data_IF_445644339792
#
_entry.id   IF_445644339792
#
_cell.length_a   1.000
_cell.length_b   1.000
_cell.length_c   1.000
_cell.angle_alpha   90.00
_cell.angle_beta   90.00
_cell.angle_gamma   90.00
#
_symmetry.space_group_name_H-M   'P 1'
#
loop_
_entity.id
_entity.type
_entity.pdbx_description
1 polymer ?
#
# COMPACT_ATOMS: atom_id res chain seq x y z
N UNK A 1 3.51 1.56 -17.45
CA UNK A 1 2.52 2.50 -16.68
C UNK A 1 2.96 2.00 -15.41
N UNK A 2 2.28 0.96 -14.87
CA UNK A 2 2.53 0.14 -13.79
C UNK A 2 3.65 -0.37 -13.27
N UNK A 3 5.01 -0.47 -13.94
CA UNK A 3 6.18 -0.86 -13.36
C UNK A 3 6.74 0.76 -12.96
N UNK A 4 6.59 1.72 -13.50
CA UNK A 4 6.80 3.30 -12.85
C UNK A 4 6.34 2.74 -11.66
N UNK A 5 4.78 2.44 -11.54
CA UNK A 5 3.83 3.17 -9.82
C UNK A 5 4.81 1.74 -9.03
N UNK A 6 5.18 1.06 -9.09
CA UNK A 6 5.46 -0.10 -8.29
C UNK A 6 6.97 0.34 -8.01
N UNK A 7 7.60 0.64 -8.47
CA UNK A 7 8.67 1.33 -8.97
C UNK A 7 9.40 2.92 -7.74
N UNK A 8 8.02 3.37 -7.61
CA UNK A 8 7.97 4.53 -6.82
C UNK A 8 7.71 4.18 -5.28
N UNK A 9 6.79 3.09 -5.26
CA UNK A 9 6.61 2.12 -4.00
C UNK A 9 7.34 1.62 -3.41
N UNK A 10 8.36 0.40 -3.85
CA UNK A 10 9.09 -0.31 -3.25
C UNK A 10 10.13 -0.80 -4.09
N UNK A 11 11.55 -0.66 -3.97
CA UNK A 11 12.47 -1.89 -4.84
C UNK A 11 12.07 -3.30 -4.83
N UNK A 12 11.76 -3.33 -3.23
CA UNK A 12 11.53 -4.74 -3.42
C UNK A 12 10.26 -5.52 -4.23
N UNK A 13 8.84 -4.39 -4.03
CA UNK A 13 7.70 -4.63 -4.51
C UNK A 13 8.31 -5.20 -6.15
N UNK A 14 9.29 -4.12 -6.66
CA UNK A 14 9.51 -4.13 -7.81
C UNK A 14 10.60 -5.45 -8.82
N UNK A 15 11.27 -6.30 -7.64
CA UNK A 15 11.90 -6.80 -7.65
C UNK A 15 11.37 -8.38 -7.86
N UNK A 16 10.52 -8.14 -6.92
CA UNK A 16 8.93 -9.23 -7.09
C UNK A 16 8.59 -9.20 -8.73
N UNK A 17 8.00 -7.87 -8.83
CA UNK A 17 6.93 -8.11 -10.18
C UNK A 17 7.78 -8.30 -11.26
N UNK A 18 9.29 -8.19 -11.16
CA UNK A 18 10.27 -8.16 -12.63
C UNK A 18 10.43 -10.10 -12.98
N UNK A 19 10.56 -10.24 -11.50
CA UNK A 19 10.93 -12.42 -11.39
C UNK A 19 8.94 -12.69 -11.93
N UNK A 20 8.27 -12.07 -11.39
CA UNK A 20 7.35 -12.96 -12.38
C UNK A 20 7.14 -12.58 -13.89
N UNK A 21 7.23 -11.37 -14.14
CA UNK A 21 7.64 -10.97 -15.65
C UNK A 21 8.50 -11.92 -16.44
N UNK A 22 9.61 -12.32 -15.56
CA UNK A 22 11.13 -12.64 -16.15
C UNK A 22 10.46 -14.55 -16.16
N UNK A 23 9.50 -14.75 -15.30
CA UNK A 23 9.29 -16.83 -15.50
C UNK A 23 8.24 -16.62 -16.41
N UNK A 24 7.23 -15.86 -16.41
CA UNK A 24 6.27 -15.08 -17.61
C UNK A 24 6.73 -15.80 -19.13
N UNK A 25 7.46 -15.03 -19.20
CA UNK A 25 8.25 -14.95 -20.86
C UNK A 25 9.01 -15.61 -21.26
N UNK A 26 9.76 -16.43 -20.14
CA UNK A 26 10.69 -18.10 -20.40
C UNK A 26 9.51 -19.06 -20.41
N UNK A 27 8.29 -18.97 -19.86
CA UNK A 27 7.22 -19.97 -20.12
C UNK A 27 6.67 -19.85 -21.67
N UNK A 28 6.60 -19.04 -22.03
CA UNK A 28 6.00 -18.06 -23.63
C UNK A 28 7.14 -18.91 -24.70
N UNK A 29 8.67 -18.54 -24.29
CA UNK A 29 9.71 -18.89 -25.04
C UNK A 29 9.49 -20.54 -25.31
N UNK A 30 9.49 -21.14 -23.84
CA UNK A 30 9.53 -22.99 -23.69
C UNK A 30 8.10 -23.14 -24.47
N UNK A 31 6.95 -22.59 -24.50
CA UNK A 31 5.72 -23.30 -25.44
C UNK A 31 5.88 -23.00 -27.09
N UNK A 32 6.73 -21.85 -27.46
CA UNK A 32 7.02 -21.21 -29.24
C UNK A 32 5.34 -20.22 -29.29
N UNK A 33 5.15 -19.80 -27.87
CA UNK A 33 3.69 -18.39 -28.29
C UNK A 33 4.32 -17.42 -28.77
N UNK A 34 4.16 -17.00 -30.05
CA UNK A 34 4.03 -15.50 -30.24
C UNK A 34 3.67 -14.69 -28.95
N UNK A 35 4.01 -13.65 -28.37
CA UNK A 35 3.22 -12.21 -27.71
C UNK A 35 2.66 -11.86 -29.13
N UNK A 36 1.57 -12.13 -28.86
CA UNK A 36 0.46 -11.39 -30.10
C UNK A 36 0.46 -9.89 -29.48
N UNK A 37 -0.26 -9.61 -28.50
CA UNK A 37 -0.10 -8.65 -27.65
C UNK A 37 0.80 -8.31 -26.21
N UNK A 38 1.13 -7.77 -26.57
CA UNK A 38 2.11 -7.08 -25.29
C UNK A 38 1.40 -6.78 -24.18
N UNK A 39 0.11 -6.23 -24.21
CA UNK A 39 -0.88 -5.15 -23.63
C UNK A 39 -1.55 -6.01 -23.06
N UNK A 40 -2.07 -7.17 -23.58
CA UNK A 40 -2.28 -8.03 -22.73
C UNK A 40 -1.50 -8.68 -21.87
N UNK A 41 -0.24 -9.22 -22.25
CA UNK A 41 0.50 -9.87 -21.51
C UNK A 41 0.60 -9.18 -20.39
N UNK A 42 0.75 -7.28 -20.11
CA UNK A 42 0.94 -6.83 -19.46
C UNK A 42 -0.43 -6.74 -18.25
N UNK A 43 -1.64 -6.56 -18.97
CA UNK A 43 -2.99 -6.82 -17.80
C UNK A 43 -3.06 -8.07 -17.28
N UNK A 44 -2.68 -9.27 -17.86
CA UNK A 44 -2.29 -10.42 -17.07
C UNK A 44 -1.81 -10.55 -15.67
N UNK A 45 -0.43 -9.22 -15.74
CA UNK A 45 0.03 -9.54 -14.65
C UNK A 45 -0.32 -8.70 -13.72
N UNK A 46 -0.83 -7.29 -14.21
CA UNK A 46 -1.94 -6.63 -13.52
C UNK A 46 -3.04 -7.34 -12.26
N UNK A 47 -3.92 -8.13 -13.30
CA UNK A 47 -4.58 -8.86 -12.71
C UNK A 47 -4.39 -10.27 -11.68
N UNK A 48 -2.65 -10.53 -11.86
CA UNK A 48 -2.21 -11.28 -10.67
C UNK A 48 -1.71 -10.62 -9.20
N UNK A 49 -1.67 -9.27 -9.88
CA UNK A 49 -1.09 -8.05 -8.51
C UNK A 49 -2.62 -7.77 -7.80
N UNK A 50 -3.01 -7.75 -8.81
CA UNK A 50 -4.83 -6.80 -8.56
C UNK A 50 -6.04 -7.52 -7.93
N UNK A 51 -5.59 -8.54 -6.70
CA UNK A 51 -6.50 -8.99 -5.32
C UNK A 51 -6.91 -7.54 -5.20
N UNK A 52 -6.37 -6.61 -5.26
CA UNK A 52 -6.36 -5.47 -4.50
C UNK A 52 -7.01 -3.79 -4.91
N UNK A 53 -6.86 -3.85 -6.77
CA UNK A 53 -7.16 -3.02 -7.44
C UNK A 53 -8.50 -3.18 -8.36
N UNK A 54 -9.29 -2.28 -7.91
CA UNK A 54 -10.83 -1.91 -8.24
C UNK A 54 -10.97 -0.54 -8.54
N UNK A 55 -10.43 -0.23 -9.68
CA UNK A 55 -10.33 1.08 -10.40
C UNK A 55 -10.47 1.17 -11.51
N UNK A 56 -11.33 0.97 -12.70
CA UNK A 56 -11.61 1.64 -14.14
C UNK A 56 -11.62 2.74 -14.14
N UNK A 57 -9.85 3.23 -14.68
CA UNK A 57 -9.81 4.02 -15.20
C UNK A 57 -9.41 4.13 -16.82
N UNK A 58 -10.63 4.46 -17.65
CA UNK A 58 -10.31 4.20 -19.13
C UNK A 58 -9.36 4.73 -19.26
N UNK A 59 -8.27 4.29 -19.76
CA UNK A 59 -6.90 5.48 -19.97
C UNK A 59 -6.58 4.77 -21.77
N UNK A 60 -6.26 6.65 -22.41
CA UNK A 60 -6.62 6.36 -24.16
C UNK A 60 -5.18 6.16 -24.29
N UNK A 61 -5.28 4.62 -25.08
CA UNK A 61 -3.98 3.63 -25.60
C UNK A 61 -3.39 4.97 -26.14
N UNK A 62 -1.49 4.47 -26.33
CA UNK A 62 -0.59 5.21 -27.26
C UNK A 62 -0.60 4.34 -28.31
N UNK A 63 -0.82 4.81 -29.62
CA UNK A 63 -0.52 4.10 -30.65
C UNK A 63 0.93 2.86 -31.44
N UNK A 64 0.89 1.73 -31.14
CA UNK A 64 1.68 0.88 -31.81
C UNK A 64 2.52 1.47 -32.75
N UNK A 65 3.88 1.48 -32.07
CA UNK A 65 5.28 0.87 -32.75
C UNK A 65 5.68 -0.43 -32.89
N UNK A 66 5.18 -0.93 -33.97
CA UNK A 66 6.24 -2.12 -33.76
C UNK A 66 7.49 -2.39 -33.86
N UNK A 67 8.22 -2.33 -32.46
CA UNK A 67 9.70 -2.82 -32.60
C UNK A 67 9.43 -4.18 -32.36
N UNK A 68 10.50 -5.51 -33.21
CA UNK A 68 10.15 -6.25 -33.26
C UNK A 68 11.44 -6.66 -32.00
N UNK A 69 11.16 -6.85 -30.71
CA UNK A 69 11.62 -7.11 -29.22
C UNK A 69 12.25 -8.94 -29.72
N UNK A 70 13.18 -9.09 -29.37
CA UNK A 70 13.74 -10.50 -29.53
C UNK A 70 13.72 -10.70 -27.73
N UNK A 71 12.42 -11.39 -27.55
CA UNK A 71 12.13 -12.20 -25.89
C UNK A 71 13.37 -12.17 -25.28
N UNK A 72 14.91 -12.56 -25.45
CA UNK A 72 15.93 -12.88 -24.98
C UNK A 72 16.26 -11.48 -24.69
N UNK A 73 16.24 -10.60 -25.62
CA UNK A 73 16.86 -9.28 -25.06
C UNK A 73 16.23 -8.30 -23.87
N UNK A 74 14.60 -8.85 -23.91
CA UNK A 74 13.91 -8.31 -23.32
C UNK A 74 13.82 -9.22 -21.39
N UNK A 75 14.11 -10.40 -21.61
CA UNK A 75 14.57 -11.14 -20.58
C UNK A 75 15.70 -10.74 -19.75
N UNK A 76 16.93 -10.47 -20.55
CA UNK A 76 18.18 -9.79 -20.21
C UNK A 76 18.40 -8.65 -19.39
N UNK A 77 17.77 -7.51 -20.05
CA UNK A 77 16.91 -6.22 -19.81
C UNK A 77 16.20 -6.45 -18.05
N UNK A 78 15.59 -7.33 -18.54
CA UNK A 78 14.80 -7.44 -16.89
C UNK A 78 15.36 -8.15 -15.71
N UNK A 79 15.76 -8.94 -16.05
CA UNK A 79 17.04 -9.84 -15.39
C UNK A 79 18.04 -8.58 -14.78
N UNK A 80 18.65 -7.89 -15.23
CA UNK A 80 19.57 -6.81 -14.71
C UNK A 80 18.52 -5.74 -13.85
N UNK A 81 17.51 -5.60 -14.47
CA UNK A 81 16.93 -4.57 -13.58
C UNK A 81 16.29 -5.17 -12.26
N UNK A 82 16.31 -6.50 -12.35
CA UNK A 82 15.93 -7.07 -10.92
C UNK A 82 17.11 -7.55 -9.62
N UNK A 83 18.24 -7.22 -10.70
CA UNK A 83 19.33 -7.39 -9.96
C UNK A 83 19.94 -6.28 -9.18
N UNK A 84 19.71 -5.09 -10.38
CA UNK A 84 19.94 -3.62 -9.13
C UNK A 84 18.99 -3.53 -8.55
N UNK A 85 17.61 -3.51 -8.25
CA UNK A 85 16.51 -3.98 -7.34
C UNK A 85 16.77 -4.51 -6.01
N UNK A 86 17.28 -5.93 -6.37
CA UNK A 86 17.94 -6.79 -5.65
C UNK A 86 19.21 -5.98 -4.82
N UNK A 87 19.69 -5.50 -4.84
CA UNK A 87 21.00 -4.72 -4.65
C UNK A 87 20.70 -3.68 -3.60
N UNK A 88 19.18 -3.16 -3.92
CA UNK A 88 18.98 -2.22 -2.72
C UNK A 88 18.93 -2.64 -1.61
N UNK A 89 19.80 -2.64 -0.12
CA UNK A 89 19.06 -3.14 1.03
C UNK A 89 18.30 -2.13 1.87
N UNK A 90 18.33 -1.00 1.84
CA UNK A 90 17.63 -0.40 2.51
C UNK A 90 17.40 1.30 1.69
N UNK A 91 15.86 1.64 1.78
CA UNK A 91 15.41 2.30 0.70
C UNK A 91 14.75 3.53 1.92
N UNK A 92 15.71 4.68 0.86
CA UNK A 92 15.69 6.03 1.81
C UNK A 92 14.42 6.39 1.76
N UNK A 93 13.47 6.22 1.62
CA UNK A 93 11.92 6.47 2.03
C UNK A 93 11.17 5.33 2.98
N UNK A 94 11.92 4.19 3.29
CA UNK A 94 11.48 3.73 4.77
C UNK A 94 12.38 3.97 5.50
N UNK A 95 13.90 4.31 5.58
CA UNK A 95 14.44 5.06 6.71
C UNK A 95 13.78 6.45 7.26
N UNK A 96 12.97 7.45 6.01
CA UNK A 96 12.87 8.38 6.01
C UNK A 96 11.02 7.81 7.28
N UNK A 97 10.59 7.18 6.91
CA UNK A 97 9.48 6.55 7.15
C UNK A 97 9.47 6.73 9.13
N UNK A 98 10.61 6.08 9.16
CA UNK A 98 11.21 5.51 10.94
C UNK A 98 11.51 7.08 11.19
N UNK A 99 11.77 7.82 10.83
CA UNK A 99 12.07 9.26 11.74
C UNK A 99 10.85 10.07 11.20
N UNK A 100 9.99 10.27 10.22
CA UNK A 100 8.51 10.78 9.90
C UNK A 100 7.75 10.28 11.09
N UNK A 101 8.12 9.16 11.56
CA UNK A 101 6.86 8.77 12.50
C UNK A 101 7.16 9.12 14.03
N UNK A 102 8.32 8.90 14.27
CA UNK A 102 9.04 9.71 15.55
C UNK A 102 8.40 10.86 15.93
N UNK A 103 8.68 11.93 15.08
CA UNK A 103 8.41 12.74 14.79
C UNK A 103 6.76 13.59 14.92
N UNK A 104 5.78 12.67 14.06
CA UNK A 104 4.62 12.39 13.57
C UNK A 104 3.61 11.91 15.52
N UNK A 105 4.39 11.01 15.55
CA UNK A 105 4.05 10.58 17.08
C UNK A 105 4.22 11.44 18.33
N UNK A 106 5.28 12.52 18.29
CA UNK A 106 5.33 13.33 19.23
C UNK A 106 4.62 14.40 19.13
N UNK A 107 4.20 15.22 17.97
CA UNK A 107 3.22 15.54 17.80
C UNK A 107 1.74 14.70 18.41
N UNK A 108 1.29 13.93 17.57
CA UNK A 108 0.29 13.40 18.50
C UNK A 108 -0.27 13.57 19.70
N UNK A 109 0.68 13.16 20.28
CA UNK A 109 1.04 13.23 21.66
C UNK A 109 0.95 14.45 22.39
N UNK A 110 1.36 15.69 21.59
CA UNK A 110 1.27 16.95 22.49
C UNK A 110 -0.28 17.59 22.43
N UNK A 111 -1.10 17.00 20.89
CA UNK A 111 -2.69 17.33 20.75
C UNK A 111 -3.51 16.40 21.87
N UNK A 112 -2.61 15.32 22.62
CA UNK A 112 -3.35 14.40 23.24
C UNK A 112 -4.16 13.47 22.71
N UNK A 113 -3.42 12.87 21.27
CA UNK A 113 -3.77 11.64 20.47
C UNK A 113 -3.18 10.56 21.25
N UNK A 114 -3.92 9.66 20.44
CA UNK A 114 -3.48 7.78 20.63
C UNK A 114 -2.02 7.89 19.72
N UNK A 115 -1.47 7.05 20.27
CA UNK A 115 0.16 6.67 19.76
C UNK A 115 -0.81 5.41 18.85
N UNK A 116 -0.93 5.84 17.27
CA UNK A 116 -2.00 5.19 16.37
C UNK A 116 -1.85 5.74 15.20
N UNK A 117 -0.70 4.84 14.07
CA UNK A 117 -0.58 5.49 12.77
C UNK A 117 -1.12 4.77 12.00
N UNK A 118 -1.90 4.89 10.89
CA UNK A 118 -2.51 4.03 9.49
C UNK A 118 -1.54 5.04 8.49
N UNK A 119 -0.30 3.75 7.78
CA UNK A 119 -0.46 3.88 6.53
C UNK A 119 -0.49 3.13 5.30
N UNK A 120 -0.62 3.65 4.23
CA UNK A 120 -1.04 3.54 2.92
C UNK A 120 0.23 3.51 2.08
N UNK A 121 -0.29 2.07 1.52
CA UNK A 121 0.90 1.54 0.15
C UNK A 121 -0.56 0.75 -0.65
N UNK A 122 0.27 1.01 -2.27
CA UNK A 122 -0.47 0.51 -3.33
C UNK A 122 -0.01 -0.86 -3.31
N UNK A 123 0.78 -1.23 -2.57
CA UNK A 123 1.22 -3.05 -2.97
C UNK A 123 1.27 -3.75 -1.67
N UNK A 124 0.93 -4.81 -1.75
CA UNK A 124 0.85 -5.94 -0.52
C UNK A 124 2.64 -6.16 -0.29
N UNK A 125 3.29 -6.18 -1.25
CA UNK A 125 4.70 -6.59 -1.33
C UNK A 125 5.26 -5.45 -0.65
N UNK A 126 5.13 -4.32 -0.93
CA UNK A 126 5.47 -2.76 -0.07
C UNK A 126 4.92 -2.87 1.24
N UNK A 127 3.98 -3.60 1.54
CA UNK A 127 3.02 -3.89 2.71
C UNK A 127 4.08 -4.90 3.65
N UNK A 128 4.42 -5.61 3.22
CA UNK A 128 4.85 -6.69 4.09
C UNK A 128 6.73 -6.16 4.18
N UNK A 129 6.90 -5.53 2.99
CA UNK A 129 8.80 -4.79 3.14
C UNK A 129 8.16 -4.17 4.28
N UNK A 130 7.46 -3.42 4.71
CA UNK A 130 7.69 -2.00 5.67
C UNK A 130 7.08 -2.54 6.63
N UNK A 131 6.06 -3.77 7.05
CA UNK A 131 5.99 -4.61 8.48
C UNK A 131 7.46 -4.92 9.04
N UNK A 132 8.58 -5.91 7.75
CA UNK A 132 9.30 -6.73 8.37
C UNK A 132 10.18 -5.35 8.99
N UNK A 133 10.54 -4.28 7.97
CA UNK A 133 11.02 -3.20 8.30
C UNK A 133 11.28 -2.04 9.30
N UNK A 134 10.27 -1.97 10.04
CA UNK A 134 9.47 -1.80 11.01
C UNK A 134 9.82 -2.31 12.23
N UNK A 135 9.77 -3.67 12.10
CA UNK A 135 9.70 -4.51 13.43
C UNK A 135 10.81 -4.75 13.78
N UNK A 136 12.03 -4.41 12.52
CA UNK A 136 13.39 -3.89 12.76
C UNK A 136 14.34 -3.30 13.57
N UNK A 137 13.55 -2.28 12.95
CA UNK A 137 13.24 -0.70 13.71
C UNK A 137 12.57 0.18 14.72
N UNK A 138 12.43 -0.88 15.79
CA UNK A 138 11.82 -0.33 17.23
C UNK A 138 10.53 -0.71 17.49
N UNK A 139 9.44 -1.06 16.16
CA UNK A 139 8.05 -1.90 16.20
C UNK A 139 7.63 -2.84 16.02
N UNK A 140 8.58 -3.67 16.98
CA UNK A 140 8.02 -5.04 17.26
C UNK A 140 6.87 -5.54 17.74
N UNK A 141 6.21 -6.25 17.23
CA UNK A 141 4.97 -6.60 17.32
C UNK A 141 3.86 -5.66 18.01
N UNK A 142 3.72 -4.24 16.91
CA UNK A 142 3.78 -3.04 16.61
C UNK A 142 2.99 -2.58 15.53
N UNK A 143 3.05 -3.75 15.10
CA UNK A 143 2.74 -3.49 13.27
C UNK A 143 1.54 -4.59 13.09
N UNK A 144 0.13 -4.26 12.08
CA UNK A 144 -0.44 -5.22 11.57
C UNK A 144 -0.45 -4.66 10.18
N UNK A 145 -1.16 -5.45 9.32
CA UNK A 145 -0.87 -5.30 7.83
C UNK A 145 -2.53 -5.49 7.64
N UNK A 146 -3.41 -5.01 6.77
CA UNK A 146 -4.43 -4.74 6.53
C UNK A 146 -4.92 -4.54 5.00
N UNK A 147 -5.44 -5.92 4.38
CA UNK A 147 -5.11 -5.89 3.18
C UNK A 147 -6.87 -6.83 2.60
N UNK A 148 -7.40 -6.70 1.60
CA UNK A 148 -8.36 -7.23 0.82
C UNK A 148 -8.68 -8.84 1.57
N UNK A 149 -7.93 -9.41 1.18
CA UNK A 149 -7.31 -10.80 1.87
C UNK A 149 -7.63 -11.20 3.06
N UNK A 150 -6.59 -10.65 4.49
CA UNK A 150 -6.36 -10.27 5.32
C UNK A 150 -6.15 -12.08 5.96
N UNK A 151 -5.53 -12.87 4.85
CA UNK A 151 -5.21 -14.03 4.89
C UNK A 151 -4.01 -14.66 5.29
N UNK A 152 -2.91 -13.69 5.97
CA UNK A 152 -1.78 -13.94 6.57
C UNK A 152 -2.00 -14.36 7.86
N UNK A 153 -0.85 -15.31 8.40
CA UNK A 153 -0.45 -15.77 9.55
C UNK A 153 -1.18 -15.06 10.71
N UNK A 154 -0.58 -14.16 10.57
CA UNK A 154 -0.86 -12.86 11.95
C UNK A 154 -2.37 -12.47 11.73
N UNK A 155 -2.86 -12.12 10.62
CA UNK A 155 -4.36 -12.26 10.46
C UNK A 155 -5.37 -13.56 11.30
N UNK A 156 -4.85 -14.51 10.54
CA UNK A 156 -5.51 -15.58 11.30
C UNK A 156 -5.15 -15.74 13.01
N UNK A 157 -4.23 -15.64 13.59
CA UNK A 157 -4.31 -15.91 14.61
C UNK A 157 -4.81 -14.61 15.65
N UNK A 158 -4.34 -13.12 15.16
CA UNK A 158 -5.58 -12.18 15.58
C UNK A 158 -7.12 -12.75 15.12
N UNK A 159 -7.84 -13.11 14.43
CA UNK A 159 -9.11 -13.63 14.26
C UNK A 159 -8.95 -15.00 15.09
N UNK A 160 -8.54 -15.75 15.38
CA UNK A 160 -8.65 -16.59 16.14
C UNK A 160 -8.77 -16.57 17.50
N UNK A 161 -8.45 -15.62 17.97
CA UNK A 161 -7.79 -14.63 19.73
C UNK A 161 -9.32 -14.06 19.66
N UNK A 162 -10.03 -13.72 18.34
CA UNK A 162 -10.76 -12.31 18.69
C UNK A 162 -12.24 -13.33 18.27
N UNK A 163 -12.11 -14.77 18.08
CA UNK A 163 -13.58 -15.11 18.22
C UNK A 163 -13.62 -15.70 19.65
N UNK A 164 -12.13 -16.60 20.04
CA UNK A 164 -12.42 -16.58 21.60
C UNK A 164 -12.67 -15.71 22.45
N UNK A 165 -12.20 -14.61 22.16
CA UNK A 165 -12.97 -13.59 23.16
C UNK A 165 -14.02 -12.76 23.28
N UNK A 166 -14.69 -12.94 22.20
CA UNK A 166 -15.70 -12.74 21.86
C UNK A 166 -16.94 -13.91 21.44
N UNK A 167 -16.90 -15.13 21.52
CA UNK A 167 -17.60 -16.00 21.56
C UNK A 167 -18.85 -15.99 22.59
N UNK A 168 -19.85 -16.27 22.03
CA UNK A 168 -21.19 -16.30 22.54
C UNK A 168 -21.39 -15.26 22.81
N UNK A 169 -21.09 -13.67 22.16
CA UNK A 169 -21.45 -12.39 22.06
C UNK A 169 -22.00 -12.22 20.65
N UNK A 170 -22.97 -10.88 20.70
CA UNK A 170 -23.62 -10.29 19.94
C UNK A 170 -22.51 -9.74 18.63
N UNK A 171 -21.18 -9.72 18.89
CA UNK A 171 -19.90 -9.27 18.39
C UNK A 171 -19.54 -10.04 17.11
N UNK A 172 -19.85 -11.45 17.05
CA UNK A 172 -19.24 -12.37 16.03
C UNK A 172 -20.81 -12.09 15.25
N UNK A 173 -20.64 -11.35 14.06
CA UNK A 173 -21.55 -11.27 12.85
C UNK A 173 -21.70 -12.34 12.62
N UNK A 174 -20.94 -13.76 12.37
CA UNK A 174 -21.52 -14.60 11.63
C UNK A 174 -20.46 -14.73 10.18
N UNK A 175 -20.33 -13.62 9.29
CA UNK A 175 -19.38 -13.27 8.19
C UNK A 175 -18.17 -13.25 8.60
N UNK A 176 -17.24 -14.16 8.03
CA UNK A 176 -16.09 -14.45 8.16
C UNK A 176 -15.50 -13.24 7.82
N UNK A 177 -15.45 -12.35 6.79
CA UNK A 177 -15.00 -11.15 6.27
C UNK A 177 -15.16 -9.88 7.18
N UNK A 178 -16.22 -10.01 7.50
CA UNK A 178 -16.60 -8.87 8.12
C UNK A 178 -15.92 -9.38 9.72
N UNK A 179 -15.94 -10.31 10.45
CA UNK A 179 -15.48 -10.54 11.11
C UNK A 179 -13.96 -10.53 11.67
N UNK A 180 -13.15 -11.25 10.15
CA UNK A 180 -11.57 -10.91 10.27
C UNK A 180 -11.52 -9.30 10.13
N UNK A 181 -12.09 -8.52 9.40
CA UNK A 181 -11.71 -7.39 9.53
C UNK A 181 -12.19 -6.50 10.57
N UNK A 182 -12.88 -6.57 11.30
CA UNK A 182 -13.30 -6.32 12.77
C UNK A 182 -11.70 -6.79 13.78
N UNK A 183 -11.84 -7.94 13.63
CA UNK A 183 -10.95 -8.69 14.96
C UNK A 183 -9.25 -7.64 14.29
N UNK A 184 -8.99 -7.43 12.85
CA UNK A 184 -7.91 -6.47 13.08
C UNK A 184 -8.27 -5.26 13.05
N UNK A 185 -9.47 -4.65 13.09
CA UNK A 185 -9.39 -3.45 13.64
C UNK A 185 -9.70 -3.06 15.22
N UNK A 186 -10.22 -4.15 16.35
CA UNK A 186 -9.58 -3.94 17.05
C UNK A 186 -8.27 -4.44 17.79
N UNK A 187 -7.63 -5.43 17.03
CA UNK A 187 -6.55 -5.26 17.49
C UNK A 187 -5.70 -4.15 17.31
N UNK A 188 -5.86 -3.78 16.51
CA UNK A 188 -4.89 -1.91 15.96
C UNK A 188 -5.66 -1.23 17.04
N UNK A 189 -6.62 -1.13 18.02
CA UNK A 189 -7.16 -0.34 18.49
C UNK A 189 -6.31 -0.38 19.85
N UNK A 190 -6.11 -1.59 20.11
CA UNK A 190 -5.60 -2.25 21.76
C UNK A 190 -4.21 -2.45 21.75
N UNK A 191 -3.38 -3.43 21.19
CA UNK A 191 -2.68 -3.43 20.94
C UNK A 191 -1.07 -3.32 20.15
N UNK A 192 -1.81 -3.35 19.15
CA UNK A 192 -0.87 -2.33 17.79
C UNK A 192 -0.44 -1.39 17.40
N UNK A 193 0.60 -0.46 17.10
CA UNK A 193 0.74 0.97 17.23
C UNK A 193 0.34 1.57 15.76
N UNK A 194 0.99 0.89 14.40
CA UNK A 194 0.71 0.55 13.18
C UNK A 194 0.46 0.06 12.62
N UNK A 195 -1.22 0.63 11.72
CA UNK A 195 -1.75 -0.15 10.82
C UNK A 195 -1.25 0.20 9.06
N UNK A 196 -0.24 -0.80 8.67
CA UNK A 196 -0.58 -0.69 7.25
C UNK A 196 -1.53 -1.11 6.06
N UNK A 197 -2.13 -0.30 5.54
CA UNK A 197 -2.90 -0.80 4.85
C UNK A 197 -3.06 -0.76 2.98
N UNK A 198 -3.82 -1.34 2.46
CA UNK A 198 -3.84 -1.16 0.93
C UNK A 198 -5.17 -0.16 0.70
N UNK A 199 -5.31 -0.07 -0.28
CA UNK A 199 -6.49 1.15 -0.40
C UNK A 199 -7.91 -0.06 -0.47
N UNK A 200 -7.82 -1.14 -1.12
CA UNK A 200 -8.99 -2.06 -1.25
C UNK A 200 -9.07 -2.48 0.37
N UNK A 201 -8.03 -2.84 1.18
CA UNK A 201 -8.04 -3.07 2.95
C UNK A 201 -8.74 -2.18 3.48
N UNK A 202 -8.42 -1.16 3.32
CA UNK A 202 -9.28 0.14 3.98
C UNK A 202 -10.45 0.63 4.10
N UNK A 203 -10.97 0.11 2.80
CA UNK A 203 -12.26 0.53 2.39
C UNK A 203 -13.19 0.06 3.49
N UNK A 204 -13.94 1.47 4.10
CA UNK A 204 -15.55 0.69 4.49
C UNK A 204 -15.31 0.91 6.09
N UNK A 205 -14.04 0.80 6.85
CA UNK A 205 -13.29 0.46 8.02
C UNK A 205 -13.57 1.99 8.65
N UNK A 206 -13.76 2.55 9.87
CA UNK A 206 -13.99 3.36 11.04
C UNK A 206 -12.50 2.93 11.85
N UNK A 207 -11.84 4.37 11.92
CA UNK A 207 -10.13 4.37 12.83
C UNK A 207 -10.42 5.69 13.39
N UNK A 208 -11.55 6.12 13.27
CA UNK A 208 -11.36 7.16 14.55
C UNK A 208 -10.93 7.54 15.37
N UNK A 209 -10.30 6.87 16.41
CA UNK A 209 -9.54 6.88 17.00
C UNK A 209 -7.92 6.97 16.97
N UNK A 210 -7.65 6.87 15.95
CA UNK A 210 -6.16 6.69 15.03
C UNK A 210 -6.21 8.64 13.81
N UNK A 211 -5.15 9.53 14.78
CA UNK A 211 -5.36 10.70 14.11
C UNK A 211 -3.82 10.78 13.15
N UNK A 212 -3.15 9.49 12.60
CA UNK A 212 -1.94 9.98 11.90
C UNK A 212 -2.02 8.96 10.73
N UNK A 213 -2.59 9.72 9.37
CA UNK A 213 -2.30 9.04 8.01
C UNK A 213 -1.34 9.78 7.36
N UNK A 214 -0.47 8.04 7.26
CA UNK A 214 0.63 8.47 6.33
C UNK A 214 0.63 7.81 5.10
N UNK A 215 0.38 8.92 3.79
CA UNK A 215 0.69 8.25 2.63
C UNK A 215 1.56 7.94 2.29
N UNK A 216 2.24 6.54 2.39
CA UNK A 216 3.32 5.88 2.13
C UNK A 216 3.82 6.55 0.39
N UNK A 217 2.44 5.77 -0.43
CA UNK A 217 2.59 5.92 -1.82
C UNK A 217 1.36 6.98 -2.04
N UNK A 218 1.57 7.55 -2.58
CA UNK A 218 0.93 8.79 -3.19
C UNK A 218 -0.12 8.58 -4.62
N UNK A 219 -1.44 8.26 -4.22
CA UNK A 219 -2.36 7.99 -5.33
C UNK A 219 -2.74 9.03 -6.17
N UNK A 220 -2.44 9.01 -7.51
CA UNK A 220 -2.56 9.16 -8.24
C UNK A 220 -4.39 10.28 -8.24
N UNK A 221 -4.94 9.88 -8.04
CA UNK A 221 -6.12 10.57 -7.71
C UNK A 221 -6.15 11.24 -6.54
N UNK A 222 -6.32 12.86 -6.29
CA UNK A 222 -6.04 13.78 -5.06
C UNK A 222 -7.65 13.46 -4.40
N UNK A 223 -8.77 12.57 -4.80
CA UNK A 223 -9.58 12.22 -3.78
C UNK A 223 -9.48 11.04 -3.28
N UNK A 224 -8.29 10.03 -3.49
CA UNK A 224 -8.48 8.82 -2.47
C UNK A 224 -7.79 9.50 -1.42
N UNK A 225 -6.35 10.60 -1.39
CA UNK A 225 -6.12 11.11 -0.31
C UNK A 225 -7.50 11.02 0.82
N UNK A 226 -8.05 12.46 0.32
CA UNK A 226 -9.54 12.46 1.23
C UNK A 226 -10.24 11.32 1.98
N UNK A 227 -10.47 10.81 1.29
CA UNK A 227 -11.04 9.06 0.99
C UNK A 227 -10.11 8.66 2.51
N UNK A 228 -8.96 8.40 2.41
CA UNK A 228 -8.18 8.27 3.43
C UNK A 228 -8.24 9.32 4.47
N UNK A 229 -8.02 10.08 4.85
CA UNK A 229 -8.54 11.04 5.76
C UNK A 229 -9.67 10.79 6.08
N UNK A 230 -10.40 10.57 5.78
CA UNK A 230 -11.87 10.50 6.47
C UNK A 230 -11.90 8.95 6.97
N UNK A 231 -10.87 7.90 6.71
CA UNK A 231 -11.10 6.85 7.40
C UNK A 231 -10.90 7.36 9.18
N UNK A 232 -9.90 8.33 9.43
CA UNK A 232 -9.72 8.85 10.43
C UNK A 232 -10.76 9.96 11.12
N UNK A 233 -10.82 10.97 9.86
CA UNK A 233 -11.21 12.41 10.14
C UNK A 233 -12.94 11.91 10.01
N UNK A 234 -13.60 11.57 11.09
CA UNK A 234 -15.15 11.36 11.01
C UNK A 234 -15.55 11.72 12.46
N UNK A 235 -16.51 11.92 12.12
CA UNK A 235 -17.85 12.42 13.28
C UNK A 235 -17.28 11.51 14.83
N UNK A 236 -17.17 12.18 15.98
CA UNK A 236 -16.53 11.37 17.28
C UNK A 236 -14.72 11.51 17.08
N UNK A 237 -14.10 11.66 16.25
CA UNK A 237 -12.62 12.33 15.88
C UNK A 237 -12.26 13.67 17.18
N UNK A 238 -11.73 13.57 18.08
CA UNK A 238 -11.50 14.34 18.65
C UNK A 238 -10.32 14.88 18.89
N UNK A 239 -9.51 14.92 18.19
CA UNK A 239 -8.25 15.25 18.03
C UNK A 239 -7.90 15.87 16.02
N UNK A 240 -6.70 16.50 16.26
CA UNK A 240 -6.89 16.61 14.95
C UNK A 240 -6.00 15.96 13.82
N UNK A 241 -6.16 15.77 13.02
CA UNK A 241 -5.20 14.69 11.84
C UNK A 241 -4.52 14.65 11.36
N UNK A 242 -3.22 14.09 11.74
CA UNK A 242 -1.93 15.02 11.19
C UNK A 242 -1.47 13.97 9.55
N UNK A 243 -1.87 14.65 8.98
CA UNK A 243 -1.09 13.69 7.30
C UNK A 243 0.46 13.84 7.05
N UNK A 244 0.75 12.95 6.80
CA UNK A 244 1.99 12.54 6.07
C UNK A 244 2.68 12.05 4.83
N UNK A 245 2.50 12.60 3.70
CA UNK A 245 2.81 12.43 2.25
C UNK A 245 4.21 12.17 2.00
N UNK A 246 4.42 10.97 1.35
CA UNK A 246 5.99 10.67 0.79
C UNK A 246 5.70 11.48 -0.58
N UNK A 247 6.39 12.26 -1.09
CA UNK A 247 6.49 12.76 -2.43
C UNK A 247 7.86 12.47 -3.21
N UNK A 248 8.29 11.60 -3.89
CA UNK A 248 9.39 11.35 -4.69
C UNK A 248 9.62 12.56 -5.92
N UNK A 249 10.33 13.76 -5.42
CA UNK A 249 10.62 14.90 -6.43
C UNK A 249 11.19 14.66 -7.44
N UNK A 250 11.74 13.84 -8.05
CA UNK A 250 11.90 13.20 -9.39
C UNK A 250 11.04 12.28 -10.41
N UNK A 251 9.51 12.28 -9.60
CA UNK A 251 8.23 11.73 -9.80
C UNK A 251 7.18 12.90 -10.40
N UNK A 252 7.05 13.23 -11.68
CA UNK A 252 6.54 14.12 -12.31
C UNK A 252 4.80 13.66 -11.43
N UNK A 253 4.39 13.06 -11.73
CA UNK A 253 3.15 12.33 -11.44
C UNK A 253 2.79 12.39 -10.26
N UNK A 254 3.70 12.15 -9.03
CA UNK A 254 3.55 12.42 -7.14
C UNK A 254 3.64 14.42 -7.13
N UNK A 255 4.83 15.19 -8.15
CA UNK A 255 4.58 16.19 -7.98
C UNK A 255 3.59 16.84 -7.71
N UNK A 256 2.63 16.59 -9.42
CA UNK A 256 1.69 17.01 -9.95
C UNK A 256 0.39 16.64 -9.01
N UNK A 257 0.43 15.88 -8.39
CA UNK A 257 -0.59 15.03 -7.50
C UNK A 257 -0.29 16.41 -5.89
N UNK A 258 0.93 16.53 -5.42
CA UNK A 258 1.53 17.42 -4.45
C UNK A 258 0.78 18.55 -4.29
N UNK A 259 1.10 19.38 -5.78
CA UNK A 259 0.62 20.64 -5.81
C UNK A 259 -0.42 20.95 -6.58
N UNK A 260 -1.72 19.43 -6.43
CA UNK A 260 -3.22 20.08 -6.40
C UNK A 260 -3.56 19.53 -5.06
N UNK A 261 -2.93 18.88 -4.11
CA UNK A 261 -3.18 18.66 -2.61
C UNK A 261 -2.98 20.38 -1.96
N UNK A 262 -2.04 20.63 -2.23
CA UNK A 262 -1.00 22.37 -1.85
C UNK A 262 -2.45 23.08 -1.94
N UNK A 263 -2.65 23.00 -3.35
CA UNK A 263 -3.73 24.36 -3.37
C UNK A 263 -5.03 23.93 -3.26
N UNK A 264 -5.34 22.75 -2.39
CA UNK A 264 -6.74 22.24 -1.92
C UNK A 264 -6.40 22.58 -0.14
N UNK A 265 -5.63 22.39 -0.15
CA UNK A 265 -5.66 22.46 1.55
C UNK A 265 -5.74 23.58 2.22
N UNK A 266 -4.35 24.46 1.45
CA UNK A 266 -4.34 26.34 1.55
C UNK A 266 -5.82 26.76 1.55
N UNK A 267 -6.95 26.02 0.69
CA UNK A 267 -8.10 26.60 0.73
C UNK A 267 -9.25 26.39 1.69
N UNK A 268 -8.37 25.23 2.65
CA UNK A 268 -9.04 25.23 4.18
C UNK A 268 -8.61 25.44 4.98
N UNK A 269 -7.20 25.96 5.22
CA UNK A 269 -6.31 26.90 6.30
C UNK A 269 -7.34 28.36 6.20
N UNK A 270 -8.35 28.56 5.66
CA UNK A 270 -9.24 30.08 5.81
C UNK A 270 -10.16 30.11 6.15
N UNK A 271 -10.95 28.59 6.79
CA UNK A 271 -12.41 28.63 7.67
C UNK A 271 -12.22 28.52 8.73
#
# INVERSE_FOLDING_TARGET
LIIRKILSSSAYALSFTLGKLINKLEKYKREGKIIDDIDDFYEDIDMMDNDDFSDEEEMQEPTSGYVDYSIDGEIKELLECQRLAQNIKEETKAIKLVEALEVAFNRIKAIGGNRKALIFTESRRTQEYLKNYLETNGYKDKVVCFNGMNNDYTSKCIYENWLNRYHGTNRISGNREIDRKQAIVDYFNTDAEILIATEAGAEGINLQFCSLVVNFDMPWNPQRIEQRIGRCHRYGQKHDVVVVNFVNQNNIADNRVYELLDSKFNLFDGV
#
